data_IF_070361407344
#
_entry.id   IF_070361407344
#
_cell.length_a   1.000
_cell.length_b   1.000
_cell.length_c   1.000
_cell.angle_alpha   90.00
_cell.angle_beta   90.00
_cell.angle_gamma   90.00
#
_symmetry.space_group_name_H-M   'P 1'
#
loop_
_entity.id
_entity.type
_entity.pdbx_description
1 polymer ?
#
# COMPACT_ATOMS: atom_id res chain seq x y z
N UNK A 1 -25.67 -25.67 -23.85
CA UNK A 1 -25.38 -25.45 -22.87
C UNK A 1 -25.06 -24.12 -22.50
N UNK A 2 -26.21 -23.88 -21.82
CA UNK A 2 -26.57 -22.18 -21.52
C UNK A 2 -25.93 -21.63 -20.43
N UNK A 3 -24.76 -20.66 -20.64
CA UNK A 3 -23.51 -20.03 -19.97
C UNK A 3 -23.87 -18.98 -19.05
N UNK A 4 -25.38 -18.65 -19.07
CA UNK A 4 -25.55 -17.69 -17.90
C UNK A 4 -27.01 -18.24 -17.43
N UNK A 5 -26.73 -18.94 -16.19
CA UNK A 5 -28.36 -18.83 -15.20
C UNK A 5 -28.38 -17.42 -14.96
N UNK A 6 -29.42 -17.11 -15.62
CA UNK A 6 -29.96 -15.91 -15.37
C UNK A 6 -30.72 -15.11 -13.73
N UNK A 7 -30.94 -16.27 -13.35
CA UNK A 7 -31.58 -16.45 -11.93
C UNK A 7 -30.16 -15.40 -11.24
N UNK A 8 -29.03 -15.46 -11.23
CA UNK A 8 -28.32 -14.70 -10.16
C UNK A 8 -28.49 -13.35 -10.63
N UNK A 9 -28.57 -12.94 -11.60
CA UNK A 9 -28.96 -11.30 -12.25
C UNK A 9 -29.84 -10.57 -11.45
N UNK A 10 -30.68 -10.72 -10.60
CA UNK A 10 -31.85 -10.01 -9.88
C UNK A 10 -32.24 -10.58 -8.65
N UNK A 11 -31.36 -11.54 -8.14
CA UNK A 11 -32.18 -12.11 -6.06
C UNK A 11 -31.41 -11.56 -5.08
N UNK A 12 -30.18 -11.23 -5.49
CA UNK A 12 -29.24 -10.97 -4.53
C UNK A 12 -27.92 -9.94 -4.95
N UNK A 13 -29.02 -8.46 -5.38
CA UNK A 13 -27.58 -7.48 -5.04
C UNK A 13 -27.10 -7.06 -3.55
N UNK A 14 -25.78 -7.06 -3.55
CA UNK A 14 -25.09 -6.99 -2.00
C UNK A 14 -25.98 -5.26 -1.41
N UNK A 15 -26.72 -5.26 -0.44
CA UNK A 15 -27.12 -4.41 -0.07
C UNK A 15 -25.86 -3.09 0.09
N UNK A 16 -26.36 -1.71 0.29
CA UNK A 16 -25.10 -0.83 -0.40
C UNK A 16 -24.39 -1.02 1.33
N UNK A 17 -23.14 -0.64 1.18
CA UNK A 17 -22.39 -0.83 2.45
C UNK A 17 -23.14 0.66 3.59
N UNK A 18 -22.54 -0.34 4.74
CA UNK A 18 -23.00 0.86 5.82
C UNK A 18 -21.97 2.50 5.67
N UNK A 19 -22.89 3.63 5.85
CA UNK A 19 -22.06 5.23 5.77
C UNK A 19 -21.41 4.89 6.97
N UNK A 20 -21.06 3.97 7.82
CA UNK A 20 -20.29 4.36 9.32
C UNK A 20 -19.13 3.14 8.68
N UNK A 21 -18.20 3.36 8.91
CA UNK A 21 -16.77 2.34 8.49
C UNK A 21 -16.56 1.61 9.69
N UNK A 22 -16.09 0.26 9.77
CA UNK A 22 -16.24 -0.85 10.90
C UNK A 22 -14.88 -0.21 11.36
N UNK A 23 -15.08 -0.68 13.05
CA UNK A 23 -14.12 0.04 13.63
C UNK A 23 -14.22 -0.99 15.12
N UNK A 24 -12.95 -1.61 15.37
CA UNK A 24 -12.44 -2.05 16.86
C UNK A 24 -12.17 -1.42 17.52
N UNK A 25 -11.47 -0.58 17.78
CA UNK A 25 -11.23 0.22 18.95
C UNK A 25 -11.41 1.53 18.53
N UNK A 26 -11.39 2.19 19.56
CA UNK A 26 -11.74 3.79 19.74
C UNK A 26 -10.28 4.80 19.60
N UNK A 27 -10.44 5.97 19.97
CA UNK A 27 -9.50 6.46 19.76
C UNK A 27 -8.65 6.80 20.71
N UNK A 28 -8.89 6.04 21.92
CA UNK A 28 -7.97 5.31 22.83
C UNK A 28 -7.64 4.67 23.12
N UNK A 29 -7.86 3.64 21.91
CA UNK A 29 -7.03 2.44 22.17
C UNK A 29 -8.15 1.66 22.99
N UNK A 30 -9.07 1.59 23.29
CA UNK A 30 -10.20 0.95 23.62
C UNK A 30 -11.07 0.18 22.98
N UNK A 31 -10.94 -1.13 23.07
CA UNK A 31 -12.49 -2.25 22.01
C UNK A 31 -13.48 -1.42 22.47
N UNK A 32 -14.25 -0.60 21.15
CA UNK A 32 -15.95 -0.62 21.22
C UNK A 32 -16.97 -1.29 22.27
N UNK A 33 -17.94 -1.33 22.56
CA UNK A 33 -19.14 -2.21 22.70
C UNK A 33 -19.14 -3.04 21.75
N UNK A 34 -19.08 -4.08 21.91
CA UNK A 34 -19.41 -5.01 20.87
C UNK A 34 -18.94 -4.99 19.43
N UNK A 35 -17.77 -4.75 19.70
CA UNK A 35 -16.35 -4.85 18.71
C UNK A 35 -16.07 -6.24 19.15
N UNK A 36 -15.42 -6.87 17.70
CA UNK A 36 -14.76 -8.16 17.79
C UNK A 36 -13.29 -7.94 17.59
N UNK A 37 -12.16 -8.06 19.06
CA UNK A 37 -10.98 -8.13 18.79
C UNK A 37 -10.33 -9.34 17.97
N UNK A 38 -9.84 -8.92 17.00
CA UNK A 38 -9.17 -10.28 16.39
C UNK A 38 -8.09 -11.30 16.81
N UNK A 39 -8.34 -12.09 16.78
CA UNK A 39 -7.71 -13.17 17.84
C UNK A 39 -6.09 -13.50 17.39
N UNK A 40 -5.46 -12.36 17.65
CA UNK A 40 -3.98 -12.04 17.49
C UNK A 40 -3.04 -12.58 18.64
N UNK A 41 -2.12 -13.42 18.42
CA UNK A 41 -1.28 -13.89 19.51
C UNK A 41 -0.03 -12.64 20.06
N UNK A 42 0.19 -12.52 21.26
CA UNK A 42 1.08 -11.17 21.34
C UNK A 42 1.85 -11.17 20.67
N UNK A 43 3.17 -11.84 19.92
CA UNK A 43 4.00 -11.60 19.11
C UNK A 43 3.19 -11.03 17.66
N UNK A 44 1.82 -10.74 17.35
CA UNK A 44 2.06 -10.72 16.08
C UNK A 44 0.78 -9.61 16.15
N UNK A 45 0.80 -9.03 17.42
CA UNK A 45 0.27 -7.86 17.82
C UNK A 45 1.39 -6.76 18.04
N UNK A 46 2.62 -6.82 18.65
CA UNK A 46 3.94 -6.68 18.70
C UNK A 46 4.85 -6.43 17.26
N UNK A 47 4.68 -7.50 16.95
CA UNK A 47 5.27 -7.44 15.02
C UNK A 47 4.37 -6.15 14.47
N UNK A 48 3.29 -6.31 14.32
CA UNK A 48 2.32 -5.15 13.76
C UNK A 48 2.60 -3.52 14.46
N UNK A 49 3.22 -3.56 15.58
CA UNK A 49 3.47 -1.99 16.26
C UNK A 49 4.32 -1.86 15.80
N UNK A 50 5.22 -2.77 15.70
CA UNK A 50 6.74 -2.38 15.55
C UNK A 50 7.13 -1.92 13.91
N UNK A 51 6.19 -2.43 12.97
CA UNK A 51 6.05 -2.48 11.74
C UNK A 51 5.89 -1.12 12.06
N UNK A 52 4.93 -0.56 12.40
CA UNK A 52 4.18 0.72 12.30
C UNK A 52 5.24 1.73 13.05
N UNK A 53 5.67 1.37 14.07
CA UNK A 53 7.21 2.38 14.10
C UNK A 53 8.09 2.21 13.55
N UNK A 54 8.53 0.96 12.49
CA UNK A 54 9.51 1.20 11.10
C UNK A 54 9.02 1.88 10.18
N UNK A 55 7.16 2.22 9.93
CA UNK A 55 6.95 2.59 9.28
C UNK A 55 7.19 4.38 9.03
N UNK A 56 6.43 4.80 10.40
CA UNK A 56 6.96 6.13 11.00
C UNK A 56 8.25 6.65 10.64
N UNK A 57 8.85 5.68 11.73
CA UNK A 57 10.44 6.61 11.28
C UNK A 57 11.13 6.41 9.75
N UNK A 58 10.62 5.21 9.11
CA UNK A 58 11.26 5.63 7.68
C UNK A 58 11.21 6.46 7.21
N UNK A 59 9.14 7.02 7.34
CA UNK A 59 8.54 8.36 6.41
C UNK A 59 9.67 9.73 6.96
N UNK A 60 9.75 9.78 8.04
CA UNK A 60 10.40 10.99 8.71
C UNK A 60 11.96 10.97 8.17
N UNK A 61 12.40 9.95 8.08
CA UNK A 61 14.42 9.49 7.62
C UNK A 61 13.93 9.92 6.13
N UNK A 62 12.82 9.46 5.36
CA UNK A 62 13.13 9.49 4.00
C UNK A 62 12.29 11.20 3.37
N UNK A 63 11.85 11.99 4.43
CA UNK A 63 11.55 12.94 4.19
C UNK A 63 12.62 14.15 4.68
N UNK A 64 13.13 13.75 5.53
CA UNK A 64 14.68 14.14 5.89
C UNK A 64 15.59 13.98 4.88
N UNK A 65 16.02 12.56 4.32
CA UNK A 65 17.07 12.60 3.33
C UNK A 65 16.77 13.35 1.73
N UNK A 66 15.37 13.41 1.60
CA UNK A 66 14.88 14.06 0.28
C UNK A 66 15.66 15.75 0.73
N UNK A 67 14.95 16.01 1.83
CA UNK A 67 15.54 17.85 1.94
C UNK A 67 17.12 17.69 1.98
N UNK A 68 17.76 16.66 2.16
CA UNK A 68 19.00 16.89 1.82
C UNK A 68 19.82 16.87 0.32
N UNK A 69 18.88 16.31 -0.55
CA UNK A 69 18.99 16.10 -1.65
C UNK A 69 19.65 15.00 -2.14
N UNK A 70 19.46 13.66 -1.06
CA UNK A 70 19.73 13.06 -0.96
C UNK A 70 19.18 11.74 -1.93
N UNK A 71 17.85 11.87 -1.99
CA UNK A 71 16.81 11.39 -2.80
C UNK A 71 16.03 12.07 -3.59
N UNK A 72 15.62 11.86 -4.40
CA UNK A 72 14.22 12.28 -5.56
C UNK A 72 13.16 12.52 -4.45
N UNK A 73 12.12 12.73 -5.15
CA UNK A 73 10.81 13.14 -4.53
C UNK A 73 10.58 11.76 -3.89
N UNK A 74 9.71 11.79 -2.71
CA UNK A 74 9.23 11.03 -1.64
C UNK A 74 7.63 11.04 -1.37
N UNK A 75 6.44 9.79 -1.72
CA UNK A 75 5.36 10.56 -1.22
C UNK A 75 5.51 9.92 0.28
N UNK A 76 5.12 10.94 1.24
CA UNK A 76 4.57 10.56 2.33
C UNK A 76 3.39 9.51 2.56
N UNK A 77 4.04 8.70 3.68
CA UNK A 77 3.04 7.58 4.06
C UNK A 77 1.85 7.80 5.32
N UNK A 78 2.79 8.77 6.10
CA UNK A 78 2.69 8.90 7.25
C UNK A 78 0.70 9.19 7.35
N UNK A 79 0.03 8.52 8.30
CA UNK A 79 -1.12 8.32 8.59
C UNK A 79 -2.20 7.25 7.82
N UNK A 80 -1.17 7.47 6.77
CA UNK A 80 -1.69 5.68 5.92
C UNK A 80 -1.20 4.71 6.20
N UNK A 81 -0.33 4.57 7.29
CA UNK A 81 0.77 3.69 7.25
C UNK A 81 0.04 2.43 8.27
N UNK A 82 -1.04 3.01 8.75
CA UNK A 82 -1.85 1.60 9.78
C UNK A 82 -2.50 0.78 8.96
N UNK A 83 -3.34 1.17 8.02
CA UNK A 83 -3.91 0.58 6.58
C UNK A 83 -3.15 -0.57 6.37
N UNK A 84 -1.65 0.62 5.28
CA UNK A 84 -0.89 -0.65 4.97
C UNK A 84 -0.16 -1.74 5.78
N UNK A 85 0.06 -1.64 6.89
CA UNK A 85 0.74 -2.35 7.81
C UNK A 85 -0.04 -3.29 8.16
N UNK A 86 -1.29 -2.77 8.54
CA UNK A 86 -2.16 -3.63 9.43
C UNK A 86 -3.05 -4.83 7.62
N UNK A 87 -2.83 -4.15 6.79
CA UNK A 87 -3.56 -5.20 5.29
C UNK A 87 -2.52 -6.43 4.83
N UNK A 88 -0.89 -5.88 5.23
CA UNK A 88 -0.01 -6.71 4.71
C UNK A 88 0.12 -7.72 5.80
N UNK A 89 -0.25 -7.86 7.24
CA UNK A 89 -0.20 -8.48 8.22
C UNK A 89 -1.29 -9.59 7.86
N UNK A 90 -2.11 -9.29 7.37
CA UNK A 90 -3.30 -10.38 6.53
C UNK A 90 -2.84 -10.99 5.54
N UNK A 91 -2.11 -10.80 4.99
CA UNK A 91 -2.04 -11.84 3.55
C UNK A 91 -0.71 -13.01 4.09
N UNK A 92 -1.16 -14.19 3.37
CA UNK A 92 -0.14 -15.07 3.75
C UNK A 92 1.35 -14.82 2.75
N UNK A 93 1.97 -15.69 2.67
CA UNK A 93 2.84 -15.63 2.02
C UNK A 93 2.94 -16.10 0.15
N UNK A 94 1.65 -16.63 0.17
CA UNK A 94 1.24 -17.38 -0.99
C UNK A 94 0.34 -16.08 -2.23
N UNK A 95 -0.32 -15.11 -0.88
CA UNK A 95 -1.03 -14.05 -1.76
C UNK A 95 -0.35 -13.13 -2.11
N UNK A 96 -0.35 -12.50 -3.21
CA UNK A 96 0.37 -11.25 -3.91
C UNK A 96 -0.23 -10.03 -3.37
N UNK A 97 0.67 -9.15 -3.55
CA UNK A 97 0.62 -7.47 -3.30
C UNK A 97 0.95 -6.64 -4.37
N UNK A 98 0.00 -5.87 -4.84
CA UNK A 98 -0.11 -4.41 -6.08
C UNK A 98 0.02 -3.54 -5.10
N UNK A 99 0.87 -2.96 -5.02
CA UNK A 99 1.24 -1.80 -4.36
C UNK A 99 0.78 -0.17 -5.40
N UNK A 100 0.69 0.84 -4.58
CA UNK A 100 1.18 1.92 -5.64
C UNK A 100 2.44 2.62 -5.36
N UNK A 101 2.44 3.67 -6.09
CA UNK A 101 4.07 4.13 -5.25
C UNK A 101 4.50 4.70 -3.94
N UNK A 102 2.79 4.53 -3.03
CA UNK A 102 3.04 4.93 -1.56
C UNK A 102 3.01 3.40 -0.67
N UNK A 103 2.40 2.30 -1.03
CA UNK A 103 2.33 1.20 -0.27
C UNK A 103 3.90 1.14 0.02
N UNK A 104 4.59 2.01 0.62
CA UNK A 104 5.84 1.36 1.35
C UNK A 104 6.03 0.26 2.15
N UNK A 105 5.20 0.83 3.80
CA UNK A 105 5.54 -0.44 4.63
C UNK A 105 4.58 -1.51 4.17
N UNK A 106 3.51 -1.79 3.37
CA UNK A 106 3.11 -3.08 2.76
C UNK A 106 4.09 -3.62 2.08
N UNK A 107 4.67 -3.15 1.63
CA UNK A 107 6.04 -3.60 0.77
C UNK A 107 6.81 -4.72 1.21
N UNK A 108 7.62 -3.58 2.65
CA UNK A 108 8.28 -4.08 3.51
C UNK A 108 7.85 -5.41 3.96
N UNK A 109 6.57 -5.01 4.95
CA UNK A 109 5.81 -6.17 5.46
C UNK A 109 5.41 -7.28 4.63
N UNK A 110 5.20 -7.45 3.42
CA UNK A 110 5.38 -8.35 2.70
C UNK A 110 7.06 -8.77 2.33
N UNK A 111 7.50 -8.52 2.62
CA UNK A 111 9.50 -9.15 2.81
C UNK A 111 10.11 -8.46 1.64
N UNK A 112 9.60 -7.23 1.11
CA UNK A 112 10.46 -6.25 0.55
C UNK A 112 11.31 -5.91 1.21
N UNK A 113 12.56 -5.63 0.99
CA UNK A 113 13.75 -4.90 1.77
C UNK A 113 13.88 -3.46 1.61
N UNK A 114 13.95 -2.65 2.96
CA UNK A 114 13.95 -1.60 3.52
C UNK A 114 14.95 -0.79 2.39
N UNK A 115 15.87 -1.09 1.88
CA UNK A 115 17.10 -0.25 1.34
C UNK A 115 16.26 -0.75 -0.36
N UNK A 116 15.58 -1.61 -0.27
CA UNK A 116 15.03 -1.82 -2.14
C UNK A 116 14.10 -0.30 -2.42
N UNK A 117 13.17 0.05 -1.17
CA UNK A 117 12.33 1.67 -1.44
C UNK A 117 13.17 2.56 -1.67
N UNK A 118 14.87 2.60 -0.88
CA UNK A 118 15.18 4.27 -1.28
C UNK A 118 15.98 3.96 -2.26
N UNK A 119 16.66 2.61 -2.90
CA UNK A 119 17.54 2.75 -3.96
C UNK A 119 17.10 3.29 -5.23
N UNK A 120 15.54 3.12 -5.94
CA UNK A 120 14.90 3.85 -6.83
C UNK A 120 14.99 5.64 -6.73
N UNK A 121 14.94 5.89 -5.63
CA UNK A 121 14.81 7.16 -5.24
C UNK A 121 15.90 7.65 -5.24
N UNK A 122 17.17 7.10 -5.51
CA UNK A 122 18.43 7.30 -5.27
C UNK A 122 18.54 7.10 -7.03
N UNK A 123 17.73 6.60 -7.67
CA UNK A 123 18.39 6.68 -8.87
C UNK A 123 18.68 5.00 -9.45
N UNK A 124 18.85 4.63 -8.67
CA UNK A 124 19.79 2.74 -8.63
C UNK A 124 18.32 1.99 -8.98
N UNK A 125 18.44 1.55 -10.51
CA UNK A 125 17.01 0.14 -10.59
C UNK A 125 17.49 -0.88 -9.90
N UNK A 126 18.09 -0.97 -9.44
CA UNK A 126 18.56 -3.09 -8.95
C UNK A 126 17.55 -2.48 -8.17
N UNK A 127 16.69 -1.38 -7.05
CA UNK A 127 16.09 -1.54 -6.49
C UNK A 127 14.23 -1.77 -6.57
N UNK A 128 14.00 -1.93 -7.55
CA UNK A 128 13.02 -2.32 -8.49
C UNK A 128 12.88 -3.91 -8.40
N UNK A 129 14.57 -4.91 -8.12
CA UNK A 129 14.26 -5.93 -8.45
C UNK A 129 13.71 -6.67 -7.04
N UNK A 130 12.30 -7.06 -7.22
CA UNK A 130 12.17 -7.85 -6.03
C UNK A 130 12.39 -9.71 -6.04
N UNK A 131 12.97 -9.68 -4.86
CA UNK A 131 13.39 -11.23 -4.69
C UNK A 131 11.99 -12.59 -5.36
N UNK A 132 12.74 -13.48 -5.86
CA UNK A 132 11.51 -14.14 -6.58
C UNK A 132 10.52 -15.01 -5.41
N UNK A 133 10.90 -14.96 -3.82
CA UNK A 133 10.02 -16.00 -3.09
C UNK A 133 9.09 -14.54 -2.51
N UNK A 134 9.70 -13.89 -2.68
CA UNK A 134 7.95 -12.41 -2.43
C UNK A 134 7.61 -11.93 -3.72
N UNK A 135 6.12 -12.47 -3.22
CA UNK A 135 4.69 -11.89 -4.10
C UNK A 135 4.52 -10.74 -3.77
N UNK A 136 5.30 -9.86 -4.68
CA UNK A 136 5.00 -8.31 -4.28
C UNK A 136 5.71 -8.44 -6.08
N UNK A 137 4.23 -7.17 -6.40
CA UNK A 137 4.58 -6.52 -7.90
C UNK A 137 5.43 -5.12 -7.70
N UNK A 138 6.10 -4.97 -8.83
CA UNK A 138 6.67 -3.59 -8.58
C UNK A 138 5.33 -2.35 -8.62
N UNK A 139 6.01 -1.40 -7.58
CA UNK A 139 4.83 -0.21 -7.65
C UNK A 139 4.45 0.55 -9.17
N UNK A 140 3.09 0.72 -8.98
CA UNK A 140 2.73 1.36 -9.77
C UNK A 140 2.42 2.90 -9.82
N UNK A 141 3.01 3.97 -10.99
CA UNK A 141 3.20 5.18 -10.99
C UNK A 141 2.08 5.80 -11.73
N UNK A 142 1.50 4.98 -12.60
CA UNK A 142 0.87 5.41 -13.35
C UNK A 142 -0.94 5.25 -12.62
N UNK A 143 -1.75 6.05 -12.16
CA UNK A 143 -3.26 5.67 -11.08
C UNK A 143 -3.67 4.79 -12.08
N UNK A 144 -4.34 3.94 -11.00
CA UNK A 144 -5.61 2.63 -11.57
C UNK A 144 -4.61 1.79 -12.53
N UNK A 145 -3.22 1.72 -12.64
CA UNK A 145 -3.43 0.62 -14.12
C UNK A 145 -2.98 -0.89 -13.41
N UNK A 146 -2.49 -0.88 -12.18
CA UNK A 146 -2.63 -2.30 -11.23
C UNK A 146 -4.02 -2.68 -10.99
N UNK A 147 -5.05 -2.26 -10.99
CA UNK A 147 -6.20 -2.76 -11.02
C UNK A 147 -6.41 -3.80 -12.04
N UNK A 148 -6.58 -3.50 -13.14
CA UNK A 148 -6.78 -4.68 -14.21
C UNK A 148 -5.80 -5.67 -14.29
N UNK A 149 -3.83 -5.68 -13.70
CA UNK A 149 -2.72 -6.70 -14.12
C UNK A 149 -4.01 -7.06 -12.61
N UNK A 150 -3.91 -6.87 -11.56
CA UNK A 150 -4.49 -7.49 -10.30
C UNK A 150 -5.79 -8.65 -10.90
N UNK A 151 -6.73 -8.26 -11.70
CA UNK A 151 -7.41 -8.78 -11.55
C UNK A 151 -7.34 -9.59 -12.57
N UNK A 152 -6.08 -9.38 -13.24
CA UNK A 152 -5.58 -10.67 -14.14
C UNK A 152 -5.08 -11.41 -13.67
N UNK A 153 -4.25 -11.38 -12.54
CA UNK A 153 -3.45 -12.10 -11.81
C UNK A 153 -4.65 -13.41 -11.03
N UNK A 154 -5.28 -12.89 -10.39
CA UNK A 154 -6.33 -13.44 -9.55
C UNK A 154 -7.15 -14.27 -10.10
N UNK A 155 -7.39 -13.98 -11.63
CA UNK A 155 -8.21 -14.56 -12.94
C UNK A 155 -7.13 -15.88 -13.07
N UNK A 156 -5.73 -15.69 -13.05
CA UNK A 156 -5.27 -16.85 -13.44
C UNK A 156 -4.99 -17.97 -12.58
N UNK A 157 -5.02 -17.53 -11.42
CA UNK A 157 -5.49 -18.72 -9.95
C UNK A 157 -6.31 -19.69 -10.37
N UNK A 158 -7.20 -18.78 -10.41
CA UNK A 158 -8.54 -19.94 -10.88
C UNK A 158 -8.46 -21.03 -11.67
N UNK A 159 -7.94 -20.08 -13.11
CA UNK A 159 -7.39 -21.32 -14.23
C UNK A 159 -6.18 -22.24 -13.96
N UNK A 160 -5.44 -21.72 -13.13
CA UNK A 160 -4.46 -22.93 -12.72
C UNK A 160 -5.05 -23.80 -11.68
N UNK A 161 -5.95 -24.01 -10.91
CA UNK A 161 -6.22 -24.31 -10.11
C UNK A 161 -5.58 -23.93 -8.62
N UNK A 162 -5.17 -22.60 -8.75
CA UNK A 162 -4.43 -22.01 -7.26
C UNK A 162 -5.74 -21.79 -6.30
N UNK A 163 -6.12 -22.18 -5.47
CA UNK A 163 -6.93 -22.00 -4.29
C UNK A 163 -7.16 -21.39 -3.18
N UNK A 164 -4.96 -21.80 -2.69
CA UNK A 164 -4.84 -21.28 -2.07
C UNK A 164 -4.46 -19.71 -1.37
N UNK A 165 -4.31 -19.31 -3.02
CA UNK A 165 -3.99 -17.78 -3.08
C UNK A 165 -5.00 -16.67 -3.24
N UNK A 166 -5.17 -15.05 -2.73
CA UNK A 166 -5.38 -14.10 -3.14
C UNK A 166 -4.39 -12.80 -4.03
N UNK A 167 -5.18 -11.73 -4.20
CA UNK A 167 -4.37 -11.01 -4.42
C UNK A 167 -5.16 -9.47 -3.57
N UNK A 168 -3.96 -9.08 -3.25
CA UNK A 168 -4.32 -7.72 -2.10
C UNK A 168 -3.77 -6.26 -2.82
N UNK A 169 -5.06 -5.68 -3.49
CA UNK A 169 -4.47 -4.86 -4.54
C UNK A 169 -4.73 -3.18 -3.99
N UNK A 170 -3.69 -2.39 -3.83
CA UNK A 170 -3.77 -1.05 -3.20
C UNK A 170 -4.40 -0.12 -4.20
N UNK A 171 -5.20 0.96 -4.46
CA UNK A 171 -5.51 1.80 -5.30
C UNK A 171 -5.62 3.11 -4.00
N UNK A 172 -5.59 4.41 -4.41
CA UNK A 172 -6.00 5.55 -3.95
C UNK A 172 -7.25 6.25 -4.11
N UNK A 173 -7.88 6.88 -3.54
CA UNK A 173 -9.88 7.02 -4.00
C UNK A 173 -9.44 8.25 -5.02
N UNK A 174 -8.49 8.78 -5.32
CA UNK A 174 -8.13 9.64 -7.22
C UNK A 174 -8.26 8.56 -8.31
N UNK A 175 -7.79 7.15 -7.72
CA UNK A 175 -7.72 6.12 -8.99
C UNK A 175 -9.22 5.32 -9.17
N UNK A 176 -10.67 5.59 -8.37
CA UNK A 176 -11.50 5.13 -8.25
C UNK A 176 -12.50 6.50 -9.58
N UNK A 177 -12.14 7.26 -10.17
CA UNK A 177 -12.09 7.77 -11.14
C UNK A 177 -11.16 7.68 -12.72
N UNK A 178 -10.30 6.98 -12.33
CA UNK A 178 -9.87 6.61 -13.95
C UNK A 178 -10.66 5.27 -14.52
N UNK A 179 -10.36 4.86 -15.38
CA UNK A 179 -11.03 3.91 -16.48
C UNK A 179 -10.25 2.46 -16.09
N UNK A 180 -9.61 2.62 -16.20
CA UNK A 180 -8.99 0.71 -15.92
C UNK A 180 -9.37 0.48 -14.52
N UNK A 181 -9.41 1.23 -13.70
CA UNK A 181 -9.98 1.04 -11.91
C UNK A 181 -11.54 0.14 -12.69
N UNK A 182 -12.29 1.05 -13.61
CA UNK A 182 -13.52 0.67 -13.88
C UNK A 182 -13.87 -1.02 -14.76
N UNK A 183 -12.74 -0.77 -15.60
CA UNK A 183 -12.63 -1.70 -15.91
C UNK A 183 -11.90 -3.40 -15.59
N UNK A 184 -11.24 -3.14 -14.87
CA UNK A 184 -10.73 -4.16 -13.74
C UNK A 184 -11.48 -4.88 -12.88
N UNK A 185 -12.20 -3.84 -12.37
CA UNK A 185 -13.17 -3.83 -11.21
C UNK A 185 -14.48 -4.73 -12.05
N UNK A 186 -14.76 -4.44 -13.29
CA UNK A 186 -15.92 -5.41 -13.67
C UNK A 186 -15.45 -6.73 -14.10
N UNK A 187 -14.12 -6.98 -14.64
CA UNK A 187 -13.37 -8.42 -14.92
C UNK A 187 -13.07 -9.00 -13.64
N UNK A 188 -13.13 -8.48 -12.69
CA UNK A 188 -12.81 -9.02 -10.86
C UNK A 188 -14.54 -9.75 -10.94
N UNK A 189 -15.31 -8.68 -11.17
CA UNK A 189 -16.94 -9.59 -11.04
C UNK A 189 -17.36 -10.11 -11.60
N UNK A 190 -17.38 -9.94 -12.99
CA UNK A 190 -17.80 -11.39 -14.09
C UNK A 190 -16.96 -12.58 -14.24
N UNK A 191 -15.46 -12.49 -13.49
CA UNK A 191 -15.02 -13.39 -13.24
C UNK A 191 -14.71 -14.39 -11.86
N UNK A 192 -15.26 -13.50 -11.15
CA UNK A 192 -15.42 -13.77 -9.52
C UNK A 192 -13.91 -14.63 -9.02
N UNK A 193 -13.21 -13.75 -9.31
CA UNK A 193 -11.88 -13.51 -8.95
C UNK A 193 -11.21 -13.40 -7.72
N UNK A 194 -10.40 -14.20 -7.30
CA UNK A 194 -9.53 -14.30 -5.59
C UNK A 194 -9.04 -12.51 -5.10
N UNK A 195 -9.93 -12.14 -5.66
CA UNK A 195 -8.77 -10.48 -5.19
C UNK A 195 -9.45 -9.53 -4.31
N UNK A 196 -8.89 -8.72 -3.45
CA UNK A 196 -9.27 -7.63 -2.37
C UNK A 196 -8.56 -6.24 -3.27
N UNK A 197 -9.55 -5.36 -3.23
CA UNK A 197 -9.22 -4.01 -3.87
C UNK A 197 -9.42 -2.81 -2.46
N UNK A 198 -8.21 -2.72 -2.13
CA UNK A 198 -7.99 -1.93 -0.65
C UNK A 198 -7.49 -0.38 -1.44
N UNK A 199 -9.22 0.32 -1.00
CA UNK A 199 -9.12 2.10 -1.59
C UNK A 199 -8.38 2.70 -0.06
N UNK A 200 -7.51 3.26 -0.27
CA UNK A 200 -6.88 4.45 0.63
C UNK A 200 -7.76 5.60 0.14
N UNK A 201 -8.95 5.97 1.00
CA UNK A 201 -9.20 6.92 0.76
C UNK A 201 -8.72 7.99 1.97
N UNK A 202 -7.66 9.00 1.34
CA UNK A 202 -7.12 9.78 2.39
C UNK A 202 -7.84 11.35 1.57
N UNK A 203 -9.14 10.93 1.54
CA UNK A 203 -9.67 12.49 0.87
C UNK A 203 -8.98 13.18 0.02
N UNK A 204 -7.88 13.02 -0.78
CA UNK A 204 -7.33 13.72 -1.76
C UNK A 204 -6.88 13.12 -2.50
N UNK A 205 -7.33 13.58 -3.87
CA UNK A 205 -6.70 13.08 -5.41
C UNK A 205 -5.43 13.89 -5.48
N UNK A 206 -4.15 14.15 -5.17
CA UNK A 206 -3.46 15.51 -5.08
C UNK A 206 -3.97 16.32 -4.28
N UNK A 207 -4.34 17.57 -4.76
CA UNK A 207 -5.60 18.49 -4.49
C UNK A 207 -6.63 18.61 -4.16
N UNK A 208 -7.03 17.42 -4.72
CA UNK A 208 -8.67 17.69 -5.44
C UNK A 208 -9.54 16.83 -4.27
N UNK A 209 -10.38 17.34 -3.13
CA UNK A 209 -11.17 16.86 -2.42
C UNK A 209 -12.21 16.03 -2.52
N UNK A 210 -12.68 14.76 -2.24
CA UNK A 210 -13.32 13.86 -2.17
C UNK A 210 -14.58 14.04 -3.06
N UNK A 211 -15.12 14.99 -2.22
CA UNK A 211 -16.51 15.71 -3.28
C UNK A 211 -16.55 16.36 -4.42
N UNK A 212 -15.57 16.54 -4.44
CA UNK A 212 -14.91 16.89 -6.35
C UNK A 212 -14.73 15.94 -7.06
N UNK A 213 -14.26 14.61 -6.44
CA UNK A 213 -14.04 13.57 -6.91
C UNK A 213 -15.36 12.79 -7.97
N UNK A 214 -15.90 12.95 -6.62
CA UNK A 214 -17.69 11.58 -6.69
C UNK A 214 -18.53 12.18 -6.00
N UNK A 215 -19.85 11.73 -7.09
CA UNK A 215 -21.30 11.74 -6.49
C UNK A 215 -21.71 10.80 -5.51
N UNK A 216 -21.23 9.57 -5.78
CA UNK A 216 -21.22 8.63 -4.66
C UNK A 216 -20.59 8.92 -2.92
N UNK A 217 -21.86 8.63 -2.56
CA UNK A 217 -21.80 8.88 -0.70
C UNK A 217 -20.68 8.24 0.00
N UNK A 218 -20.41 6.91 -0.69
CA UNK A 218 -19.13 6.22 -0.39
C UNK A 218 -18.40 5.61 -1.77
N UNK A 219 -16.85 5.65 -1.42
CA UNK A 219 -16.12 4.72 -2.33
C UNK A 219 -16.53 3.43 -2.53
N UNK A 220 -17.07 2.81 -1.21
CA UNK A 220 -17.28 0.74 -1.29
C UNK A 220 -18.87 0.91 -1.93
N UNK A 221 -19.40 2.10 -1.79
CA UNK A 221 -20.95 1.88 -2.28
C UNK A 221 -20.50 1.88 -3.74
N UNK A 222 -19.30 1.88 -5.14
CA UNK A 222 -19.04 1.93 -6.45
C UNK A 222 -18.99 0.48 -6.60
N UNK A 223 -18.73 -0.52 -5.49
CA UNK A 223 -18.67 -1.82 -5.38
C UNK A 223 -19.81 -2.86 -6.39
N UNK A 224 -20.95 -2.03 -5.87
CA UNK A 224 -22.27 -2.65 -6.20
C UNK A 224 -22.67 -2.74 -7.73
N UNK A 225 -22.29 -2.03 -8.46
CA UNK A 225 -21.78 -1.58 -10.18
C UNK A 225 -21.30 -2.63 -10.72
N UNK A 226 -20.46 -3.33 -10.39
CA UNK A 226 -19.77 -4.67 -10.38
C UNK A 226 -19.91 -5.87 -10.03
N UNK A 227 -21.21 -6.08 -9.80
CA UNK A 227 -21.56 -6.96 -8.60
C UNK A 227 -20.44 -7.80 -7.66
N UNK A 228 -19.18 -7.24 -7.06
CA UNK A 228 -18.69 -7.41 -6.03
C UNK A 228 -19.15 -6.97 -4.71
N UNK A 229 -18.83 -7.00 -3.28
CA UNK A 229 -18.68 -6.44 -2.49
C UNK A 229 -18.25 -5.36 -2.18
N UNK A 230 -18.78 -4.29 -1.71
CA UNK A 230 -18.29 -3.40 -0.96
C UNK A 230 -18.10 -2.73 0.66
N UNK A 231 -16.88 -2.82 1.35
CA UNK A 231 -17.04 -2.25 2.67
C UNK A 231 -16.28 -1.48 2.89
N UNK A 232 -16.80 -0.81 4.57
CA UNK A 232 -15.74 0.44 4.65
C UNK A 232 -15.18 -0.39 6.46
N UNK A 233 -14.11 0.52 6.23
CA UNK A 233 -13.37 0.23 7.22
C UNK A 233 -12.34 1.67 8.09
N UNK A 234 -12.61 1.90 9.11
CA UNK A 234 -11.65 3.22 9.64
C UNK A 234 -9.85 3.03 9.62
N UNK A 235 -9.69 3.54 8.56
CA UNK A 235 -7.95 3.01 7.92
C UNK A 235 -7.15 3.67 9.03
N UNK A 236 -7.71 4.20 10.25
CA UNK A 236 -6.99 4.70 11.54
C UNK A 236 -6.90 3.79 12.62
N UNK A 237 -7.64 2.53 12.16
CA UNK A 237 -7.53 1.10 13.33
C UNK A 237 -7.04 0.62 12.59
N UNK A 238 -6.22 -0.34 13.14
CA UNK A 238 -4.94 -1.21 12.77
C UNK A 238 -5.96 -2.64 12.75
N UNK A 239 -6.22 -2.86 13.96
CA UNK A 239 -7.26 -3.93 14.44
C UNK A 239 -8.33 -4.07 13.21
N UNK A 240 -9.35 -3.17 12.64
CA UNK A 240 -10.26 -2.93 12.00
C UNK A 240 -9.79 -3.62 11.16
N UNK A 241 -8.82 -3.11 9.94
CA UNK A 241 -8.23 -2.92 8.88
C UNK A 241 -7.81 -4.37 9.07
N UNK A 242 -7.30 -4.90 9.66
CA UNK A 242 -6.83 -6.23 9.65
C UNK A 242 -7.79 -7.48 9.87
N UNK A 243 -8.71 -7.04 10.27
CA UNK A 243 -9.86 -7.86 10.49
C UNK A 243 -10.55 -8.04 8.79
N UNK A 244 -10.88 -6.65 8.43
CA UNK A 244 -12.00 -6.55 7.18
C UNK A 244 -10.87 -7.57 6.00
N UNK A 245 -9.91 -7.15 6.18
CA UNK A 245 -8.80 -7.96 4.82
C UNK A 245 -8.71 -9.03 5.17
N UNK A 246 -8.69 -9.63 6.62
CA UNK A 246 -8.53 -11.06 6.69
C UNK A 246 -9.55 -12.09 6.25
N UNK A 247 -11.13 -11.50 6.69
CA UNK A 247 -12.07 -11.82 6.39
C UNK A 247 -12.30 -11.64 4.91
N UNK A 248 -11.72 -10.53 4.00
CA UNK A 248 -11.89 -10.40 2.54
C UNK A 248 -11.29 -11.89 1.84
N UNK A 249 -10.30 -11.93 2.23
CA UNK A 249 -8.84 -12.78 1.59
C UNK A 249 -9.13 -14.31 1.85
N UNK A 250 -9.87 -14.21 3.37
CA UNK A 250 -10.67 -16.14 3.58
C UNK A 250 -11.44 -16.10 2.87
N UNK A 251 -12.29 -15.42 2.30
CA UNK A 251 -13.79 -15.51 1.21
C UNK A 251 -12.90 -15.60 0.13
N UNK A 252 -11.87 -14.92 -0.11
CA UNK A 252 -11.64 -14.39 -1.64
C UNK A 252 -11.11 -16.23 -1.86
N UNK A 253 -10.41 -17.01 -0.81
CA UNK A 253 -10.30 -18.17 -0.90
C UNK A 253 -10.49 -19.16 -0.64
N UNK A 254 -11.43 -19.00 0.03
CA UNK A 254 -13.04 -20.31 -0.02
C UNK A 254 -14.00 -19.48 -0.03
N UNK A 255 -14.03 -19.64 -1.07
CA UNK A 255 -16.32 -18.95 -1.84
C UNK A 255 -17.11 -19.70 -1.10
N UNK A 256 -17.92 -18.85 -0.70
CA UNK A 256 -19.27 -19.04 -0.10
C UNK A 256 -20.32 -19.24 -1.25
N UNK A 257 -21.05 -19.88 -0.81
CA UNK A 257 -22.19 -20.06 -2.06
C UNK A 257 -23.30 -18.73 -2.51
N UNK A 258 -23.00 -18.21 -3.27
CA UNK A 258 -23.94 -17.17 -4.06
C UNK A 258 -23.13 -15.68 -3.13
N UNK A 259 -22.15 -15.17 -2.88
CA UNK A 259 -21.36 -14.37 -2.26
C UNK A 259 -20.39 -14.72 -3.39
N UNK A 260 -20.16 -12.95 -3.62
CA UNK A 260 -18.97 -12.35 -4.72
C UNK A 260 -17.87 -12.84 -3.76
N UNK A 261 -16.66 -13.25 -4.85
CA UNK A 261 -15.32 -13.34 -4.40
C UNK A 261 -14.86 -12.27 -4.12
N UNK A 262 -14.39 -11.49 -4.89
CA UNK A 262 -13.76 -10.35 -4.87
C UNK A 262 -14.50 -9.49 -4.09
N UNK A 263 -13.81 -8.27 -3.22
CA UNK A 263 -14.17 -7.41 -2.13
C UNK A 263 -13.44 -6.25 -3.06
N UNK A 264 -13.92 -4.91 -2.37
CA UNK A 264 -13.76 -3.58 -2.69
C UNK A 264 -13.72 -2.99 -1.26
N UNK A 265 -13.12 -2.50 -0.56
CA UNK A 265 -12.53 -2.11 0.73
C UNK A 265 -12.25 -0.66 0.66
N UNK A 266 -13.20 0.17 1.23
CA UNK A 266 -12.85 1.67 1.37
C UNK A 266 -12.20 2.14 3.11
N UNK A 267 -10.57 1.96 2.72
CA UNK A 267 -10.27 2.65 3.81
C UNK A 267 -10.01 3.87 3.96
N UNK A 268 -11.05 4.01 4.98
CA UNK A 268 -10.91 6.01 5.38
C UNK A 268 -10.07 6.31 6.32
N UNK A 269 -9.15 6.97 5.83
CA UNK A 269 -8.15 7.39 6.41
C UNK A 269 -7.37 8.88 5.99
N UNK A 270 -6.30 9.42 6.90
CA UNK A 270 -6.01 10.52 6.16
C UNK A 270 -4.42 10.89 5.99
N UNK A 271 -4.13 11.58 4.69
CA UNK A 271 -2.21 11.82 4.67
C UNK A 271 -2.10 12.76 5.55
N UNK A 272 -1.30 12.74 6.19
CA UNK A 272 -0.68 13.86 7.51
C UNK A 272 0.42 14.50 6.21
N UNK A 273 1.19 14.38 5.68
CA UNK A 273 2.51 14.89 5.03
C UNK A 273 1.82 15.89 3.91
N UNK A 274 2.58 16.18 2.65
CA UNK A 274 2.05 16.44 1.46
C UNK A 274 1.81 15.34 0.43
N UNK A 275 1.57 15.34 -0.61
CA UNK A 275 1.01 14.69 -1.41
C UNK A 275 2.62 13.96 -1.89
N UNK A 276 3.01 14.73 -2.24
CA UNK A 276 4.86 14.31 -2.30
C UNK A 276 5.77 15.32 -1.90
N UNK A 277 7.29 15.03 -1.49
CA UNK A 277 7.86 16.27 -0.57
C UNK A 277 8.16 17.85 -1.53
N UNK A 278 7.49 17.73 -3.13
CA UNK A 278 7.58 18.52 -4.11
C UNK A 278 6.40 19.52 -4.00
N UNK A 279 5.27 19.07 -3.39
CA UNK A 279 4.00 19.32 -3.30
C UNK A 279 3.66 20.72 -1.55
N UNK A 280 3.13 21.87 -1.73
CA UNK A 280 2.55 22.74 -1.12
C UNK A 280 1.32 22.16 -0.56
N UNK A 281 0.84 21.72 0.36
CA UNK A 281 -0.70 21.71 0.99
C UNK A 281 -1.33 22.52 1.50
N UNK A 282 -0.65 23.49 2.30
CA UNK A 282 -1.12 24.67 2.61
C UNK A 282 -1.80 25.83 1.30
N UNK A 283 -2.21 24.90 0.15
CA UNK A 283 -2.98 25.68 -1.19
C UNK A 283 -4.31 25.15 -1.15
N UNK A 284 -4.40 24.09 -0.59
CA UNK A 284 -5.73 23.38 -0.65
C UNK A 284 -6.46 22.71 1.05
N UNK A 285 -5.94 22.38 1.93
CA UNK A 285 -6.30 21.98 3.00
C UNK A 285 -5.62 23.23 3.94
N UNK A 286 -6.16 22.90 5.31
CA UNK A 286 -5.79 23.91 6.50
C UNK A 286 -5.00 22.63 7.29
N UNK A 287 -3.89 23.22 8.23
CA UNK A 287 -3.20 22.63 9.44
C UNK A 287 -4.58 22.14 10.51
N UNK A 288 -5.56 22.77 10.98
CA UNK A 288 -6.59 21.83 11.62
C UNK A 288 -7.04 20.71 11.43
N UNK A 289 -7.78 20.43 10.20
CA UNK A 289 -7.51 19.45 9.39
C UNK A 289 -6.84 18.33 9.79
N UNK A 290 -5.53 18.60 9.50
CA UNK A 290 -4.45 17.32 9.72
C UNK A 290 -4.53 17.14 11.51
N UNK A 291 -4.21 17.96 12.03
CA UNK A 291 -4.58 18.09 13.48
C UNK A 291 -5.82 16.83 14.26
N UNK A 292 -7.19 17.45 13.93
CA UNK A 292 -8.12 16.67 14.09
C UNK A 292 -7.67 15.00 13.45
N UNK A 293 -7.18 14.82 12.58
CA UNK A 293 -6.91 13.44 12.24
C UNK A 293 -5.90 12.92 12.93
N UNK A 294 -4.83 13.77 13.65
CA UNK A 294 -3.94 13.44 14.53
C UNK A 294 -4.29 12.55 15.60
N UNK A 295 -5.66 13.11 16.37
CA UNK A 295 -6.13 12.67 17.32
C UNK A 295 -6.69 10.84 17.52
N UNK A 296 -6.63 10.33 16.07
CA UNK A 296 -7.05 9.05 15.63
C UNK A 296 -5.72 8.60 15.16
N UNK A 297 -4.54 8.90 15.43
CA UNK A 297 -2.81 8.07 15.03
C UNK A 297 -3.02 6.93 15.06
N UNK A 298 -2.19 5.81 13.99
CA UNK A 298 -2.72 4.32 13.81
C UNK A 298 -1.92 3.97 14.97
N UNK A 299 -0.61 4.47 15.18
CA UNK A 299 0.74 4.20 15.82
C UNK A 299 0.14 4.31 17.65
N UNK A 300 -0.14 5.65 17.97
CA UNK A 300 -0.72 5.77 19.32
C UNK A 300 -2.18 5.49 19.81
N UNK A 301 -2.84 4.90 18.69
CA UNK A 301 -4.05 4.06 18.98
C UNK A 301 -3.77 2.23 19.30
N UNK A 302 -3.01 1.53 18.15
CA UNK A 302 -2.47 0.62 18.77
C UNK A 302 -1.59 0.64 20.13
N UNK A 303 -0.73 1.21 20.18
CA UNK A 303 0.14 1.46 21.37
C UNK A 303 -0.76 1.33 22.32
N UNK A 304 -1.55 2.51 22.70
CA UNK A 304 -2.26 2.59 23.82
C UNK A 304 -3.62 1.28 23.97
N UNK A 305 -3.44 0.51 23.24
CA UNK A 305 -4.35 -0.92 23.36
C UNK A 305 -3.12 -1.62 24.02
N UNK A 306 -1.97 -2.16 23.14
CA UNK A 306 -1.12 -3.12 23.75
C UNK A 306 -0.76 -2.60 25.48
N UNK A 307 -1.09 -1.07 25.70
CA UNK A 307 -0.32 -0.50 26.72
C UNK A 307 -1.51 -1.73 27.93
N UNK A 308 -3.15 -1.42 27.62
CA UNK A 308 -3.49 -1.34 28.17
C UNK A 308 -4.25 -3.04 28.28
N UNK A 309 -3.56 -3.84 27.15
CA UNK A 309 -3.38 -5.56 27.72
C UNK A 309 -2.12 -5.24 28.17
N UNK A 310 -1.48 -5.08 28.60
CA UNK A 310 -0.06 -4.80 29.44
C UNK A 310 0.78 -6.16 28.13
N UNK A 311 0.49 -5.85 26.73
CA UNK A 311 2.08 -6.47 26.21
C UNK A 311 2.89 -5.35 25.99
N UNK A 312 2.52 -4.06 25.78
CA UNK A 312 4.20 -3.19 26.11
C UNK A 312 4.00 -2.06 26.91
N UNK A 313 5.22 -1.87 27.31
CA UNK A 313 5.47 -1.27 28.07
C UNK A 313 6.67 -0.55 28.24
N UNK A 314 7.35 0.58 28.79
CA UNK A 314 8.20 1.58 28.35
C UNK A 314 9.45 0.77 27.60
N UNK A 315 10.19 -0.12 28.54
CA UNK A 315 11.22 -0.79 28.33
C UNK A 315 10.76 -1.57 27.00
N UNK A 316 10.22 -2.29 26.86
CA UNK A 316 9.79 -2.87 25.19
C UNK A 316 9.62 -1.70 24.43
N UNK A 317 8.96 -0.50 24.60
CA UNK A 317 8.76 0.44 23.49
C UNK A 317 10.28 0.72 23.51
N UNK A 318 11.63 0.86 24.06
CA UNK A 318 12.28 1.42 24.18
C UNK A 318 13.38 0.06 23.07
N UNK A 319 13.33 -0.66 23.04
CA UNK A 319 13.76 -2.04 22.44
C UNK A 319 13.45 -1.86 21.26
N UNK A 320 12.27 -1.83 20.98
CA UNK A 320 11.54 -1.81 19.41
C UNK A 320 12.23 -0.46 18.98
N UNK A 321 12.40 0.73 19.49
CA UNK A 321 12.83 1.93 18.84
C UNK A 321 14.12 1.62 18.35
N UNK A 322 14.97 1.52 19.15
CA UNK A 322 16.22 0.72 18.79
C UNK A 322 16.71 0.46 17.89
N UNK A 323 15.70 -0.88 18.13
CA UNK A 323 15.99 -2.12 16.44
C UNK A 323 15.66 -1.36 15.42
N UNK A 324 13.68 -0.41 15.48
CA UNK A 324 13.62 0.54 14.26
C UNK A 324 14.62 1.11 13.70
N UNK A 325 15.45 1.98 14.26
CA UNK A 325 16.37 3.52 14.18
C UNK A 325 17.76 2.44 13.37
N UNK A 326 17.73 1.37 13.90
CA UNK A 326 19.28 0.43 13.46
C UNK A 326 18.76 -0.41 12.14
N UNK A 327 17.77 -0.19 12.00
CA UNK A 327 17.21 -1.25 10.63
C UNK A 327 17.38 0.25 9.57
N UNK A 328 16.54 1.26 9.89
CA UNK A 328 16.65 2.54 9.01
C UNK A 328 17.54 3.29 9.04
N UNK A 329 18.99 3.03 9.69
CA UNK A 329 19.77 3.39 9.53
C UNK A 329 20.92 2.04 8.56
N UNK A 330 20.98 0.96 8.84
CA UNK A 330 21.22 0.56 7.89
C UNK A 330 20.79 0.18 6.33
N UNK A 331 19.24 0.57 6.07
CA UNK A 331 19.25 0.23 4.86
C UNK A 331 19.32 1.54 4.14
N UNK A 332 19.96 2.90 4.58
CA UNK A 332 19.70 3.91 4.30
C UNK A 332 21.29 3.57 4.33
N UNK A 333 22.44 3.00 5.05
CA UNK A 333 24.13 2.99 4.29
C UNK A 333 23.74 1.90 2.99
N UNK A 334 22.93 0.91 3.19
CA UNK A 334 22.71 -0.61 2.11
C UNK A 334 22.57 0.52 0.54
N UNK A 335 21.73 1.54 0.52
CA UNK A 335 21.00 1.75 -0.59
C UNK A 335 21.82 2.78 -0.77
N UNK A 336 22.88 3.61 -0.45
CA UNK A 336 23.83 4.25 -0.34
C UNK A 336 24.99 3.96 -1.09
N UNK A 337 25.19 2.57 -1.03
CA UNK A 337 26.72 2.01 -0.80
C UNK A 337 26.78 0.79 -2.54
N UNK A 338 25.04 1.21 -3.17
CA UNK A 338 24.89 0.72 -4.44
C UNK A 338 25.67 1.17 -5.79
N UNK A 339 26.29 0.40 -6.28
CA UNK A 339 27.05 1.43 -7.65
C UNK A 339 25.91 0.45 -8.99
N UNK A 340 25.55 1.73 -9.62
CA UNK A 340 24.86 1.57 -10.75
C UNK A 340 25.89 2.41 -11.96
N UNK A 341 26.53 1.21 -12.95
CA UNK A 341 27.68 1.40 -13.81
C UNK A 341 26.66 2.10 -14.90
N UNK A 342 27.67 2.86 -15.45
CA UNK A 342 27.42 4.03 -16.34
C UNK A 342 26.72 2.84 -17.51
N UNK A 343 27.07 1.93 -17.89
CA UNK A 343 26.70 0.94 -19.37
C UNK A 343 24.55 1.00 -18.62
N UNK A 344 24.74 0.60 -17.62
CA UNK A 344 22.97 0.32 -17.45
C UNK A 344 22.18 1.71 -18.13
N UNK A 345 22.74 2.77 -18.36
CA UNK A 345 22.04 4.17 -19.34
C UNK A 345 21.85 3.25 -20.26
N UNK A 346 22.28 2.64 -21.24
CA UNK A 346 22.87 2.03 -22.57
C UNK A 346 21.95 0.63 -23.10
N UNK A 347 22.37 -0.57 -22.19
CA UNK A 347 22.52 -1.57 -22.56
C UNK A 347 21.03 -2.24 -22.29
N UNK A 348 20.06 -1.44 -21.84
CA UNK A 348 18.86 -1.68 -21.71
C UNK A 348 17.68 -0.99 -22.35
N UNK A 349 17.91 0.46 -22.75
CA UNK A 349 16.96 1.02 -23.73
C UNK A 349 16.92 0.26 -25.35
N UNK A 350 17.93 -0.41 -26.16
CA UNK A 350 17.55 -0.84 -27.34
C UNK A 350 18.23 -2.19 -27.41
N UNK A 351 17.70 -2.95 -28.16
CA UNK A 351 18.74 -4.12 -28.12
C UNK A 351 19.73 -4.06 -28.94
N UNK A 352 20.13 -2.74 -29.66
CA UNK A 352 21.31 -2.68 -30.32
C UNK A 352 21.31 -1.06 -29.74
N UNK A 353 22.85 -0.93 -29.39
CA UNK A 353 22.64 0.73 -28.74
C UNK A 353 22.90 1.65 -30.24
N UNK A 354 22.10 2.30 -30.59
CA UNK A 354 22.41 3.58 -31.77
C UNK A 354 23.68 3.98 -31.44
N UNK A 355 24.26 4.36 -32.58
CA UNK A 355 25.79 5.27 -33.06
C UNK A 355 25.50 6.51 -31.62
N UNK A 356 24.64 7.18 -31.56
CA UNK A 356 24.66 8.04 -30.94
C UNK A 356 24.76 8.25 -29.43
N UNK A 357 24.27 6.98 -29.31
CA UNK A 357 23.97 6.57 -27.65
C UNK A 357 25.55 5.90 -27.12
N UNK A 358 26.27 5.50 -28.27
CA UNK A 358 27.46 4.82 -27.50
C UNK A 358 28.29 6.49 -27.94
N UNK A 359 28.13 7.79 -28.64
CA UNK A 359 28.83 8.40 -28.23
C UNK A 359 28.95 9.39 -27.35
N UNK A 360 27.72 9.25 -26.77
CA UNK A 360 26.93 9.93 -25.68
C UNK A 360 28.01 9.70 -24.20
N UNK A 361 27.53 8.05 -24.22
CA UNK A 361 28.11 7.15 -23.16
C UNK A 361 29.77 7.31 -23.07
N UNK A 362 30.58 7.22 -24.63
CA UNK A 362 31.67 7.60 -24.42
C UNK A 362 32.48 8.88 -23.87
N UNK A 363 31.07 10.12 -23.91
CA UNK A 363 31.41 11.60 -23.82
C UNK A 363 31.42 11.51 -22.33
N UNK A 364 30.58 10.83 -21.86
CA UNK A 364 30.27 11.02 -20.13
C UNK A 364 31.29 10.05 -19.36
N UNK A 365 31.75 8.81 -20.01
CA UNK A 365 32.99 7.99 -19.45
C UNK A 365 34.12 9.06 -19.34
N UNK A 366 34.40 9.55 -21.04
CA UNK A 366 35.84 10.81 -20.60
C UNK A 366 35.61 11.28 -19.46
N UNK A 367 34.07 12.13 -19.48
CA UNK A 367 34.45 12.98 -18.18
C UNK A 367 34.60 12.73 -16.56
N UNK A 368 33.79 11.66 -16.60
CA UNK A 368 34.19 10.75 -15.00
C UNK A 368 35.45 10.11 -14.78
N UNK A 369 35.90 9.67 -15.94
CA UNK A 369 37.60 9.44 -15.52
C UNK A 369 38.52 10.74 -15.33
N UNK A 370 38.34 11.85 -16.42
CA UNK A 370 39.26 12.97 -15.80
C UNK A 370 38.93 14.17 -14.77
N UNK A 371 37.51 13.70 -14.10
CA UNK A 371 36.98 13.75 -12.72
C UNK A 371 37.63 12.92 -11.61
N UNK A 372 38.04 11.79 -11.88
CA UNK A 372 39.07 11.07 -10.68
C UNK A 372 40.41 11.19 -10.80
N UNK A 373 40.98 11.52 -12.22
CA UNK A 373 42.17 11.81 -12.15
C UNK A 373 42.10 13.46 -11.26
N UNK A 374 41.46 14.51 -11.41
CA UNK A 374 41.67 15.55 -10.64
C UNK A 374 41.69 15.95 -9.41
N UNK A 375 40.78 14.56 -8.68
CA UNK A 375 40.16 14.25 -7.55
C UNK A 375 41.37 14.14 -6.11
N UNK A 376 42.29 12.99 -6.92
CA UNK A 376 43.61 13.38 -6.39
C UNK A 376 44.64 13.78 -6.69
#
# INVERSE_FOLDING_TARGET
MSMYDQSRLYSDRPEPPSSDPIRVLDVDGQPLPGATVPDLSEPQLLAMYEDLRLARHFDERAVSLQRQGRIASYAPMAGQDGSQVASSHALADADWLFPTYREHAAKVVHGVDLSSILSPLMGHREGYAVPDDVNVMPEYIPVGTQVPQAAGMAWSFGLRGLEDRAVLCHLGDGATSEGDVHEGLTFAGVFDVPAVFLCNNNGYAISTPLSRQTASETLAGKAAAYGIDGVRVDGMDPLAVYQVVSEALSKAKAPIDGEPRPTFIESVQYRYGAHTTADDPSRYRDDDEVEQWRERDPLDRLGAYLESEGILDDDREAEIRDRVEARVDEAVAAAESVESPLEDLVDHVYAEAPARLREQYEAVDRRQASRAEVGR
#
